data_IF_452453055061
#
_entry.id   IF_452453055061
#
_cell.length_a   1.000
_cell.length_b   1.000
_cell.length_c   1.000
_cell.angle_alpha   90.00
_cell.angle_beta   90.00
_cell.angle_gamma   90.00
#
_symmetry.space_group_name_H-M   'P 1'
#
loop_
_entity.id
_entity.type
_entity.pdbx_description
1 polymer ?
#
# COMPACT_ATOMS: atom_id res chain seq x y z
N UNK A 1 19.95 -6.00 -52.23
CA UNK A 1 20.22 -4.86 -52.86
C UNK A 1 20.32 -3.31 -53.00
N UNK A 2 21.23 -1.99 -52.60
CA UNK A 2 20.99 -1.06 -51.87
C UNK A 2 21.49 -0.99 -50.63
N UNK A 3 22.36 -0.82 -50.07
CA UNK A 3 23.60 -0.14 -50.03
C UNK A 3 23.96 1.24 -49.36
N UNK A 4 24.62 1.32 -48.62
CA UNK A 4 24.57 2.62 -47.63
C UNK A 4 25.46 2.00 -46.65
N UNK A 5 26.86 1.68 -47.07
CA UNK A 5 28.42 2.61 -47.06
C UNK A 5 28.95 3.08 -45.71
N UNK A 6 29.95 1.84 -44.98
CA UNK A 6 31.06 2.69 -44.12
C UNK A 6 31.54 3.89 -44.61
N UNK A 7 31.45 4.91 -43.12
CA UNK A 7 32.38 5.55 -43.30
C UNK A 7 33.04 5.47 -41.41
N UNK A 8 33.87 5.04 -41.52
CA UNK A 8 35.01 4.99 -40.69
C UNK A 8 35.74 6.46 -40.15
N UNK A 9 35.38 6.98 -39.41
CA UNK A 9 36.07 7.89 -38.22
C UNK A 9 36.35 7.50 -37.21
N UNK A 10 37.74 7.36 -37.02
CA UNK A 10 38.30 7.05 -35.79
C UNK A 10 38.57 8.15 -35.24
N UNK A 11 37.85 8.60 -33.86
CA UNK A 11 38.43 9.66 -32.95
C UNK A 11 38.96 8.76 -31.49
N UNK A 12 40.44 9.09 -30.97
CA UNK A 12 40.99 8.51 -30.28
C UNK A 12 40.30 8.61 -28.91
N UNK A 13 39.78 7.87 -27.93
CA UNK A 13 38.76 8.26 -27.09
C UNK A 13 40.33 7.63 -25.78
N UNK A 14 40.64 8.41 -24.89
CA UNK A 14 41.68 8.14 -23.89
C UNK A 14 41.70 6.51 -23.03
N UNK A 15 42.60 6.41 -22.75
CA UNK A 15 42.35 4.29 -22.24
C UNK A 15 42.48 5.04 -20.77
N UNK A 16 41.07 5.26 -19.86
CA UNK A 16 40.83 4.99 -18.31
C UNK A 16 41.52 3.73 -18.04
N UNK A 17 42.40 4.16 -17.31
CA UNK A 17 43.54 3.41 -16.14
C UNK A 17 42.27 2.25 -15.48
N UNK A 18 42.44 0.81 -15.77
CA UNK A 18 42.31 -0.32 -14.72
C UNK A 18 41.76 0.32 -13.04
N UNK A 19 41.20 0.61 -12.68
CA UNK A 19 41.05 0.35 -10.89
C UNK A 19 40.52 -0.88 -10.69
N UNK A 20 41.15 -1.50 -9.91
CA UNK A 20 40.79 -2.40 -8.86
C UNK A 20 39.54 -2.42 -8.36
N UNK A 21 39.03 -3.67 -8.66
CA UNK A 21 37.83 -3.97 -8.01
C UNK A 21 38.07 -4.61 -6.29
N UNK A 22 37.48 -3.84 -5.24
CA UNK A 22 37.22 -3.46 -3.82
C UNK A 22 36.34 -2.84 -3.11
N UNK A 23 35.65 -1.69 -3.76
CA UNK A 23 35.03 -0.69 -3.15
C UNK A 23 33.22 -0.94 -3.92
N UNK A 24 32.42 -0.98 -3.26
CA UNK A 24 31.18 -1.04 -3.55
C UNK A 24 30.70 0.84 -3.82
N UNK A 25 30.03 0.81 -4.54
CA UNK A 25 29.22 2.33 -3.98
C UNK A 25 27.98 2.33 -3.20
N UNK A 26 28.27 2.44 -1.67
CA UNK A 26 27.48 2.56 -0.79
C UNK A 26 26.47 3.19 -0.82
N UNK A 27 26.20 4.28 -1.79
CA UNK A 27 25.09 5.16 -1.91
C UNK A 27 24.32 5.33 -3.21
N UNK A 28 24.26 4.06 -4.13
CA UNK A 28 23.36 4.10 -5.23
C UNK A 28 21.91 4.31 -5.20
N UNK A 29 21.07 3.83 -4.36
CA UNK A 29 19.95 3.40 -3.80
C UNK A 29 19.78 5.03 -2.91
N UNK A 30 20.52 5.98 -2.65
CA UNK A 30 19.91 6.91 -2.06
C UNK A 30 19.15 8.06 -2.76
N UNK A 31 17.62 8.43 -2.03
CA UNK A 31 17.30 10.02 -2.50
C UNK A 31 18.07 10.56 -2.10
N UNK A 32 17.89 11.81 -2.72
CA UNK A 32 18.78 13.03 -2.17
C UNK A 32 18.33 13.23 -0.59
N UNK A 33 18.76 13.90 0.27
CA UNK A 33 17.79 14.48 0.94
C UNK A 33 17.51 16.05 0.65
N UNK A 34 16.34 16.52 0.42
CA UNK A 34 15.91 17.47 0.50
C UNK A 34 15.75 18.53 1.86
N UNK A 35 16.78 19.41 1.99
CA UNK A 35 16.62 20.60 3.11
C UNK A 35 15.80 21.34 1.98
N UNK A 36 14.83 21.80 3.13
CA UNK A 36 13.99 23.04 2.19
C UNK A 36 14.98 24.24 1.91
N UNK A 37 15.32 24.00 1.24
CA UNK A 37 15.73 25.49 0.24
C UNK A 37 14.73 25.63 -1.29
N UNK A 38 14.12 26.49 -1.39
CA UNK A 38 13.43 27.53 -2.12
C UNK A 38 14.17 27.46 -3.48
N UNK A 39 14.29 26.05 -4.10
CA UNK A 39 15.22 26.13 -5.86
C UNK A 39 14.02 26.88 -6.79
N UNK A 40 15.06 27.34 -7.94
CA UNK A 40 13.93 28.28 -8.92
C UNK A 40 13.37 26.80 -9.87
N UNK A 41 12.16 27.22 -11.00
CA UNK A 41 11.72 26.32 -11.57
C UNK A 41 11.88 25.64 -12.72
N UNK A 42 13.27 25.66 -12.71
CA UNK A 42 14.25 25.15 -14.02
C UNK A 42 14.72 23.78 -14.06
N UNK A 43 14.66 22.67 -12.62
CA UNK A 43 15.21 22.01 -12.86
C UNK A 43 13.74 20.93 -12.61
N UNK A 44 13.47 21.01 -14.12
CA UNK A 44 12.75 19.82 -14.25
C UNK A 44 13.27 18.57 -15.33
N UNK A 45 14.16 17.71 -14.54
CA UNK A 45 14.23 16.67 -15.06
C UNK A 45 15.42 15.89 -14.25
N UNK A 46 15.64 15.40 -12.11
CA UNK A 46 16.64 14.31 -12.42
C UNK A 46 15.81 13.12 -12.31
N UNK A 47 15.65 12.23 -13.54
CA UNK A 47 15.50 10.73 -13.33
C UNK A 47 16.38 10.52 -12.72
N UNK A 48 15.87 9.59 -11.72
CA UNK A 48 17.13 8.65 -10.47
C UNK A 48 17.70 7.92 -11.31
N UNK A 49 18.53 7.59 -10.46
CA UNK A 49 19.87 6.47 -11.26
C UNK A 49 18.57 5.19 -12.17
N UNK A 50 19.58 4.91 -13.56
CA UNK A 50 18.70 3.77 -14.00
C UNK A 50 19.17 2.61 -14.14
N UNK A 51 18.50 1.26 -14.01
CA UNK A 51 19.29 0.37 -14.27
C UNK A 51 18.69 -0.20 -15.62
N UNK A 52 19.22 -1.42 -15.90
CA UNK A 52 18.84 -2.26 -16.87
C UNK A 52 17.95 -3.18 -16.79
N UNK A 53 16.48 -3.36 -17.13
CA UNK A 53 15.58 -4.13 -17.01
C UNK A 53 14.54 -4.65 -18.32
N UNK A 54 14.31 -5.46 -18.03
CA UNK A 54 13.18 -5.75 -19.34
C UNK A 54 11.86 -5.66 -18.78
N UNK A 55 11.57 -4.47 -19.63
CA UNK A 55 10.33 -3.93 -19.44
C UNK A 55 8.89 -4.51 -20.95
N UNK A 56 7.51 -4.84 -20.22
CA UNK A 56 6.70 -5.20 -20.78
C UNK A 56 5.88 -4.46 -20.27
N UNK A 57 4.85 -3.63 -21.74
CA UNK A 57 3.82 -2.89 -21.65
C UNK A 57 2.62 -4.21 -21.42
N UNK A 58 1.90 -3.85 -20.55
CA UNK A 58 0.26 -4.61 -20.48
C UNK A 58 -0.96 -3.66 -20.09
N UNK A 59 -1.78 -3.89 -20.38
CA UNK A 59 -3.22 -3.20 -20.74
C UNK A 59 -4.50 -3.68 -20.36
N UNK A 60 -5.37 -2.92 -20.19
CA UNK A 60 -6.53 -3.40 -20.04
C UNK A 60 -7.35 -2.41 -21.09
N UNK A 61 -7.72 -3.42 -22.12
CA UNK A 61 -8.91 -2.13 -23.48
C UNK A 61 -9.56 -3.21 -23.67
N UNK A 62 -10.60 -2.57 -24.50
CA UNK A 62 -11.75 -3.40 -24.92
C UNK A 62 -12.49 -2.50 -26.11
N UNK A 63 -12.80 -3.04 -27.50
CA UNK A 63 -13.59 -2.53 -28.71
C UNK A 63 -14.09 -0.75 -28.10
N UNK A 64 -14.77 -0.73 -26.93
CA UNK A 64 -15.24 0.98 -26.89
C UNK A 64 -14.06 1.58 -26.43
N UNK A 65 -12.91 0.68 -25.82
CA UNK A 65 -12.06 2.15 -25.19
C UNK A 65 -10.81 2.36 -26.12
N UNK A 66 -10.24 1.30 -27.17
CA UNK A 66 -9.21 1.16 -28.02
C UNK A 66 -10.05 0.74 -29.26
N UNK A 67 -10.86 0.30 -29.51
CA UNK A 67 -11.59 -0.17 -30.78
C UNK A 67 -10.74 -1.85 -31.36
N UNK A 68 -10.11 -2.47 -30.51
CA UNK A 68 -9.68 -3.88 -30.53
C UNK A 68 -10.85 -4.92 -30.80
N UNK A 69 -10.68 -5.84 -31.29
CA UNK A 69 -12.11 -6.69 -31.69
C UNK A 69 -11.71 -8.14 -31.02
N UNK A 70 -10.84 -8.16 -29.47
CA UNK A 70 -10.65 -8.49 -29.07
C UNK A 70 -10.06 -7.42 -27.35
N UNK A 71 -11.38 -8.21 -26.48
CA UNK A 71 -10.70 -7.65 -24.68
C UNK A 71 -9.22 -8.06 -23.70
N UNK A 72 -8.69 -6.75 -24.14
CA UNK A 72 -7.16 -7.64 -23.47
C UNK A 72 -7.37 -7.26 -22.25
N UNK A 73 -6.84 -8.01 -21.33
CA UNK A 73 -6.58 -8.15 -20.04
C UNK A 73 -5.10 -8.71 -19.40
N UNK A 74 -4.11 -8.09 -20.36
CA UNK A 74 -2.92 -8.70 -20.19
C UNK A 74 -2.35 -7.65 -18.30
N UNK A 75 -3.01 -6.87 -18.20
CA UNK A 75 -2.55 -6.34 -16.43
C UNK A 75 -2.85 -7.70 -15.28
N UNK A 76 -4.22 -7.84 -16.00
CA UNK A 76 -4.93 -8.89 -14.50
C UNK A 76 -4.23 -10.37 -14.75
N UNK A 77 -3.81 -10.76 -16.45
CA UNK A 77 -3.06 -12.02 -16.31
C UNK A 77 -1.37 -11.99 -15.80
N UNK A 78 -1.01 -10.75 -15.88
CA UNK A 78 0.63 -10.72 -15.37
C UNK A 78 0.14 -10.49 -13.55
N UNK A 79 -0.86 -9.58 -12.92
CA UNK A 79 -0.93 -9.91 -11.69
C UNK A 79 -1.02 -11.87 -10.91
N UNK A 80 -1.77 -12.56 -12.06
CA UNK A 80 -1.74 -13.80 -11.59
C UNK A 80 -0.46 -14.52 -11.66
N UNK A 81 0.12 -14.14 -13.00
CA UNK A 81 1.06 -15.11 -13.37
C UNK A 81 2.64 -14.82 -12.44
N UNK A 82 2.26 -13.38 -11.90
CA UNK A 82 3.63 -12.73 -10.79
C UNK A 82 3.37 -13.76 -9.27
N UNK A 83 1.88 -13.55 -8.81
CA UNK A 83 1.53 -14.25 -7.37
C UNK A 83 1.79 -15.97 -7.40
N UNK A 84 1.29 -16.48 -9.08
CA UNK A 84 1.60 -17.92 -8.77
C UNK A 84 3.12 -17.71 -8.63
N UNK A 85 3.88 -17.39 -9.31
CA UNK A 85 5.70 -17.67 -9.78
C UNK A 85 6.24 -17.08 -8.03
N UNK A 86 5.41 -16.29 -7.51
CA UNK A 86 6.44 -15.88 -6.24
C UNK A 86 6.59 -16.91 -5.20
N UNK A 87 8.28 -16.63 -4.88
CA UNK A 87 8.53 -17.61 -3.33
C UNK A 87 8.92 -17.48 -2.22
N UNK A 88 8.65 -16.28 -1.88
CA UNK A 88 9.22 -15.80 -0.18
C UNK A 88 8.12 -14.36 0.10
N UNK A 89 8.31 -13.72 -1.72
CA UNK A 89 7.49 -11.71 -0.83
C UNK A 89 6.66 -11.58 -1.98
N UNK A 90 5.14 -10.97 -1.36
CA UNK A 90 4.74 -10.08 -2.39
C UNK A 90 4.52 -8.84 -1.29
N UNK A 91 4.71 -7.54 -2.28
CA UNK A 91 4.16 -6.64 -1.52
C UNK A 91 3.58 -5.97 -2.49
N UNK A 92 2.62 -5.19 -2.24
CA UNK A 92 1.43 -4.45 -2.73
C UNK A 92 0.96 -3.03 -2.17
N UNK A 93 1.11 -1.73 -2.78
CA UNK A 93 0.34 -0.73 -2.64
C UNK A 93 -0.86 -0.62 -3.82
N UNK A 94 -2.03 -0.21 -3.75
CA UNK A 94 -2.74 -0.59 -4.32
C UNK A 94 -4.08 0.95 -3.42
N UNK A 95 -5.18 1.88 -4.06
CA UNK A 95 -5.92 2.60 -4.09
C UNK A 95 -6.91 1.54 -3.32
N UNK A 96 -7.74 0.16 -4.47
CA UNK A 96 -8.43 -0.32 -3.80
C UNK A 96 -7.98 -1.99 -3.83
N UNK A 97 -8.58 -2.87 -3.14
CA UNK A 97 -7.99 -4.48 -2.90
C UNK A 97 -9.59 -5.03 -2.94
N UNK A 98 -10.16 -5.51 -4.25
CA UNK A 98 -11.71 -5.65 -4.04
C UNK A 98 -11.40 -6.79 -5.38
N UNK A 99 -11.55 -7.78 -4.62
CA UNK A 99 -11.39 -9.24 -5.59
C UNK A 99 -12.30 -10.57 -4.90
N UNK A 100 -11.77 -11.56 -5.59
CA UNK A 100 -12.99 -12.75 -5.16
C UNK A 100 -11.96 -13.72 -5.59
N UNK A 101 -12.60 -15.13 -4.60
CA UNK A 101 -12.14 -16.23 -4.30
C UNK A 101 -12.73 -16.88 -6.03
N UNK A 102 -12.66 -18.20 -6.18
CA UNK A 102 -13.08 -19.12 -6.69
C UNK A 102 -14.42 -19.49 -6.56
N UNK A 103 -15.70 -19.13 -7.30
CA UNK A 103 -17.31 -19.59 -6.49
C UNK A 103 -17.46 -18.15 -6.45
N UNK A 104 -16.77 -16.73 -6.53
CA UNK A 104 -17.59 -15.59 -6.19
C UNK A 104 -18.13 -14.98 -7.71
N UNK A 105 -19.36 -15.32 -7.72
CA UNK A 105 -20.25 -14.50 -9.41
C UNK A 105 -20.82 -13.18 -9.33
N UNK A 106 -20.04 -12.70 -7.93
CA UNK A 106 -20.24 -11.23 -8.35
C UNK A 106 -18.95 -10.34 -8.52
N UNK A 107 -18.00 -10.99 -7.94
CA UNK A 107 -16.42 -9.83 -8.22
C UNK A 107 -15.66 -11.36 -9.03
N UNK A 108 -15.26 -10.82 -10.38
CA UNK A 108 -14.96 -11.43 -11.41
C UNK A 108 -13.02 -11.78 -11.52
N UNK A 109 -12.52 -10.76 -11.12
CA UNK A 109 -11.02 -11.01 -10.89
C UNK A 109 -10.65 -11.48 -9.73
N UNK A 110 -9.50 -12.58 -10.18
CA UNK A 110 -9.13 -13.11 -9.52
C UNK A 110 -7.58 -13.38 -9.20
N UNK A 111 -7.30 -12.12 -8.24
CA UNK A 111 -6.25 -11.85 -7.66
C UNK A 111 -5.96 -11.80 -6.36
N UNK A 112 -7.21 -12.03 -5.40
CA UNK A 112 -7.43 -12.76 -4.62
C UNK A 112 -7.24 -14.23 -4.07
N UNK A 113 -7.52 -14.77 -5.25
CA UNK A 113 -7.86 -16.71 -5.60
C UNK A 113 -5.69 -17.00 -5.60
N UNK A 114 -5.04 -15.88 -6.48
CA UNK A 114 -4.24 -16.29 -6.92
C UNK A 114 -3.20 -16.17 -5.60
N UNK A 115 -3.89 -15.37 -4.73
CA UNK A 115 -2.97 -14.72 -3.29
C UNK A 115 -3.43 -16.04 -2.25
N UNK A 116 -4.52 -16.71 -2.53
CA UNK A 116 -5.25 -17.67 -1.60
C UNK A 116 -4.46 -18.97 -1.95
N UNK A 117 -4.42 -19.18 -3.03
CA UNK A 117 -3.76 -20.58 -3.66
C UNK A 117 -2.23 -20.26 -3.45
N UNK A 118 -1.42 -19.52 -3.40
CA UNK A 118 -0.22 -19.21 -3.25
C UNK A 118 0.43 -19.35 -1.95
N UNK A 119 -0.42 -18.95 -1.07
CA UNK A 119 -0.33 -18.87 0.40
C UNK A 119 -0.50 -20.31 0.87
N UNK A 120 -1.55 -21.14 0.50
CA UNK A 120 -1.88 -22.19 0.62
C UNK A 120 -0.52 -22.90 0.84
N UNK A 121 0.01 -23.04 -0.84
CA UNK A 121 1.22 -23.67 -1.13
C UNK A 121 2.63 -23.43 -0.57
N UNK A 122 2.59 -22.04 0.03
CA UNK A 122 3.71 -22.01 1.22
C UNK A 122 3.32 -22.66 2.33
N UNK A 123 2.32 -22.70 2.90
CA UNK A 123 2.05 -23.18 4.15
C UNK A 123 2.16 -24.65 3.81
N UNK A 124 1.71 -25.28 2.93
CA UNK A 124 1.74 -26.59 2.68
C UNK A 124 3.53 -26.95 2.43
N UNK A 125 4.43 -26.47 1.82
CA UNK A 125 5.55 -26.56 1.99
C UNK A 125 6.61 -25.87 3.10
N UNK A 126 5.76 -25.56 3.99
CA UNK A 126 6.30 -25.19 5.04
C UNK A 126 7.57 -24.12 4.81
N UNK A 127 7.18 -23.16 3.77
CA UNK A 127 7.85 -22.10 3.27
C UNK A 127 7.82 -20.87 4.19
N UNK A 128 8.77 -19.88 4.54
CA UNK A 128 8.49 -18.58 4.88
C UNK A 128 7.91 -17.96 3.87
N UNK A 129 6.78 -17.07 3.95
CA UNK A 129 5.95 -16.59 2.63
C UNK A 129 5.39 -15.16 3.19
N UNK A 130 5.45 -14.34 2.85
CA UNK A 130 4.47 -12.57 3.41
C UNK A 130 3.95 -12.41 2.50
N UNK A 131 2.92 -11.89 2.23
CA UNK A 131 2.48 -10.80 1.48
C UNK A 131 1.74 -9.88 2.45
N UNK A 132 2.56 -8.35 2.23
CA UNK A 132 2.19 -7.00 2.54
C UNK A 132 1.27 -6.10 1.43
N UNK A 133 0.37 -5.83 2.39
CA UNK A 133 -0.94 -4.88 1.50
C UNK A 133 -0.54 -3.75 2.20
N UNK A 134 -0.87 -2.59 1.54
CA UNK A 134 -0.70 -1.22 1.73
C UNK A 134 -1.85 -0.13 0.60
N UNK A 135 -2.86 0.20 1.86
CA UNK A 135 -4.27 0.47 1.13
C UNK A 135 -4.69 1.98 1.65
N UNK A 136 -5.40 2.96 1.08
CA UNK A 136 -5.86 3.51 1.79
C UNK A 136 -7.28 3.27 2.71
N UNK A 137 -6.31 4.50 3.75
CA UNK A 137 -7.65 4.04 5.37
C UNK A 137 -9.10 4.37 5.17
N UNK A 138 -9.37 5.62 4.38
CA UNK A 138 -10.64 5.71 3.79
C UNK A 138 -10.22 5.90 1.99
N UNK A 139 -11.23 5.08 1.19
CA UNK A 139 -11.91 5.44 0.37
C UNK A 139 -11.81 7.52 0.04
N UNK A 140 -11.30 7.53 -1.09
CA UNK A 140 -10.70 9.19 -1.84
C UNK A 140 -12.31 9.74 -2.23
N UNK A 141 -13.16 9.87 -1.69
CA UNK A 141 -14.28 10.62 -2.49
C UNK A 141 -14.58 11.86 -1.57
N UNK A 142 -15.89 12.78 -1.90
CA UNK A 142 -15.96 14.22 -1.53
C UNK A 142 -17.19 13.82 -0.47
N UNK A 143 -16.65 13.73 1.10
CA UNK A 143 -17.91 13.28 1.98
C UNK A 143 -17.49 13.00 2.97
N UNK A 144 -17.85 12.66 4.21
CA UNK A 144 -17.26 11.69 4.92
C UNK A 144 -18.12 10.58 5.28
N UNK A 145 -17.90 9.97 6.20
CA UNK A 145 -18.49 8.54 6.33
C UNK A 145 -19.81 8.30 6.51
N UNK A 146 -20.58 9.32 6.73
CA UNK A 146 -22.24 9.44 7.03
C UNK A 146 -22.78 10.85 6.77
N UNK A 147 -22.04 11.52 5.94
CA UNK A 147 -22.77 12.83 4.84
C UNK A 147 -23.04 12.33 3.60
N UNK A 148 -23.40 13.30 2.51
CA UNK A 148 -24.70 12.42 1.27
C UNK A 148 -23.85 12.19 0.38
N UNK A 149 -21.93 12.57 0.26
CA UNK A 149 -21.16 11.38 -0.57
C UNK A 149 -20.74 9.84 0.38
N UNK A 150 -20.93 9.80 1.48
CA UNK A 150 -20.79 8.64 2.52
C UNK A 150 -21.56 6.75 1.61
N UNK A 151 -22.42 7.40 1.21
CA UNK A 151 -22.60 6.10 0.36
C UNK A 151 -21.59 5.46 -0.33
N UNK A 152 -21.12 6.33 -1.38
CA UNK A 152 -20.08 6.00 -2.18
C UNK A 152 -18.88 5.18 -1.14
N UNK A 153 -18.56 6.32 -0.56
CA UNK A 153 -17.12 5.48 0.55
C UNK A 153 -17.69 4.40 0.99
N UNK A 154 -19.19 4.13 1.78
CA UNK A 154 -19.51 3.07 2.72
C UNK A 154 -19.40 1.70 1.37
N UNK A 155 -19.47 2.00 0.30
CA UNK A 155 -19.43 0.96 -0.31
C UNK A 155 -18.39 0.36 -1.43
N UNK A 156 -17.34 1.03 -1.28
CA UNK A 156 -16.60 0.78 -1.71
C UNK A 156 -16.02 0.08 -0.13
N UNK A 157 -15.82 0.43 0.68
CA UNK A 157 -15.08 -0.18 2.48
C UNK A 157 -15.93 -1.33 2.07
N UNK A 158 -17.50 -1.50 1.81
CA UNK A 158 -18.05 -3.14 1.97
C UNK A 158 -17.46 -4.04 1.07
N UNK A 159 -17.32 -3.48 -0.34
CA UNK A 159 -16.18 -4.77 -0.97
C UNK A 159 -14.89 -4.90 -0.24
N UNK A 160 -14.26 -3.66 -0.19
CA UNK A 160 -12.65 -4.03 0.60
C UNK A 160 -12.74 -4.89 1.84
N UNK A 161 -13.67 -4.95 2.62
CA UNK A 161 -13.61 -5.46 3.81
C UNK A 161 -14.15 -6.62 3.83
N UNK A 162 -15.17 -7.22 2.69
CA UNK A 162 -15.37 -8.68 2.08
C UNK A 162 -14.06 -9.55 1.17
N UNK A 163 -13.73 -8.57 0.95
CA UNK A 163 -12.55 -8.95 0.04
C UNK A 163 -11.22 -9.35 1.61
N UNK A 164 -11.20 -8.45 2.48
CA UNK A 164 -10.25 -8.68 3.28
C UNK A 164 -10.72 -9.63 4.65
N UNK A 165 -11.85 -9.81 5.09
CA UNK A 165 -11.68 -10.59 6.01
C UNK A 165 -13.72 -10.77 6.52
N UNK A 166 -14.47 -10.29 6.12
CA UNK A 166 -16.02 -10.22 5.92
C UNK A 166 -16.67 -11.13 5.33
N UNK A 167 -17.23 -11.95 5.54
CA UNK A 167 -18.15 -13.24 4.57
C UNK A 167 -17.27 -14.13 4.09
N UNK A 168 -17.88 -15.34 3.98
CA UNK A 168 -17.49 -16.21 3.02
C UNK A 168 -16.71 -16.49 2.42
N UNK A 169 -16.64 -15.47 1.09
CA UNK A 169 -15.14 -15.13 0.42
C UNK A 169 -14.35 -14.56 0.28
N UNK A 170 -14.26 -14.44 1.89
CA UNK A 170 -12.91 -12.94 2.38
C UNK A 170 -11.95 -14.22 1.92
N UNK A 171 -10.52 -13.52 1.80
CA UNK A 171 -9.05 -14.33 2.04
C UNK A 171 -9.13 -14.58 3.46
N UNK A 172 -8.88 -13.32 4.34
CA UNK A 172 -8.42 -14.21 6.07
C UNK A 172 -9.79 -15.12 6.69
N UNK A 173 -10.95 -15.31 6.39
CA UNK A 173 -11.70 -16.22 6.96
C UNK A 173 -11.40 -17.78 5.96
N UNK A 174 -11.49 -17.41 4.96
CA UNK A 174 -10.94 -18.83 4.61
C UNK A 174 -9.13 -19.36 4.98
N UNK A 175 -8.63 -18.45 5.23
CA UNK A 175 -7.22 -19.00 5.76
C UNK A 175 -7.31 -19.12 7.12
N UNK A 176 -7.89 -18.73 7.67
CA UNK A 176 -8.25 -19.44 8.99
C UNK A 176 -8.84 -20.36 9.25
N UNK A 177 -10.07 -20.49 8.27
CA UNK A 177 -10.92 -21.77 8.23
C UNK A 177 -10.06 -22.90 7.78
N UNK A 178 -8.76 -22.89 6.96
CA UNK A 178 -7.92 -23.93 6.84
C UNK A 178 -6.67 -24.31 6.84
N UNK A 179 -5.70 -23.37 7.54
CA UNK A 179 -4.32 -23.31 8.07
C UNK A 179 -4.46 -22.40 9.58
N UNK A 180 -6.19 -22.11 10.12
CA UNK A 180 -5.88 -21.71 11.51
C UNK A 180 -5.44 -20.28 11.96
N UNK A 181 -4.76 -19.66 13.24
CA UNK A 181 -4.74 -18.98 13.22
C UNK A 181 -3.38 -18.14 12.51
N UNK A 182 -2.23 -19.59 12.29
CA UNK A 182 -1.17 -18.86 11.54
C UNK A 182 -1.61 -18.27 10.53
N UNK A 183 -2.73 -17.86 9.51
CA UNK A 183 -2.86 -17.03 8.88
C UNK A 183 -2.43 -15.38 8.89
N UNK A 184 -2.56 -14.68 9.73
CA UNK A 184 -1.77 -13.40 10.12
C UNK A 184 -0.26 -13.34 10.04
N UNK A 185 0.69 -14.92 9.96
CA UNK A 185 1.59 -14.82 9.44
C UNK A 185 1.94 -14.61 7.84
N UNK A 186 0.85 -15.11 7.02
CA UNK A 186 0.90 -14.89 5.71
C UNK A 186 0.95 -13.95 5.11
N UNK A 187 -0.82 -12.74 5.38
CA UNK A 187 -1.15 -11.62 4.65
C UNK A 187 -1.90 -10.84 5.93
N UNK A 188 -1.03 -9.66 5.86
CA UNK A 188 -1.41 -8.74 6.81
C UNK A 188 -1.49 -7.30 5.92
N UNK A 189 -2.31 -6.13 6.36
CA UNK A 189 -3.19 -5.40 5.96
C UNK A 189 -2.58 -3.49 6.53
N UNK A 190 -2.15 -2.72 5.99
CA UNK A 190 -1.65 -1.41 6.63
C UNK A 190 -2.54 -0.48 5.70
N UNK A 191 -2.36 0.82 6.55
CA UNK A 191 -2.50 2.16 6.01
C UNK A 191 -1.23 2.85 6.42
N UNK A 192 -1.15 4.00 5.21
CA UNK A 192 -0.59 5.43 5.97
C UNK A 192 -0.86 6.88 6.94
N UNK A 193 -0.54 7.03 7.64
CA UNK A 193 -1.32 8.29 8.14
C UNK A 193 -0.18 9.18 8.67
N UNK A 194 -0.23 10.67 8.55
CA UNK A 194 0.50 11.50 8.47
C UNK A 194 0.13 12.36 9.98
N UNK A 195 1.02 13.64 10.60
CA UNK A 195 0.56 14.43 11.68
C UNK A 195 0.80 15.72 11.43
N UNK A 196 0.41 16.98 11.69
CA UNK A 196 1.26 18.40 11.91
C UNK A 196 0.60 19.15 12.11
N UNK A 197 1.27 20.31 12.56
CA UNK A 197 0.47 21.72 12.50
C UNK A 197 -0.29 22.50 11.55
N UNK A 198 -1.63 22.63 11.98
CA UNK A 198 -2.15 23.64 10.39
C UNK A 198 -1.82 25.23 10.21
N UNK A 199 -1.02 25.84 11.81
CA UNK A 199 -0.62 26.79 11.52
C UNK A 199 0.26 26.71 13.38
N UNK A 200 1.44 27.90 13.11
CA UNK A 200 2.35 27.84 14.02
C UNK A 200 1.91 27.79 15.63
N UNK A 201 0.21 27.96 15.74
CA UNK A 201 -0.43 28.47 16.86
C UNK A 201 -1.76 27.29 16.49
N UNK A 202 -1.90 26.97 15.62
CA UNK A 202 -3.33 26.54 15.18
C UNK A 202 -2.91 24.88 15.55
N UNK A 203 -4.17 23.98 15.58
CA UNK A 203 -4.30 22.62 15.86
C UNK A 203 -3.72 22.04 15.34
N UNK A 204 -2.62 20.51 15.72
CA UNK A 204 -2.10 19.80 15.98
C UNK A 204 -3.47 18.52 15.32
N UNK A 205 -3.17 18.08 13.95
CA UNK A 205 -4.24 17.63 13.08
C UNK A 205 -3.45 16.40 12.40
N UNK A 206 -4.18 15.03 11.83
CA UNK A 206 -3.54 14.37 11.61
C UNK A 206 -4.81 14.12 10.43
N UNK A 207 -4.08 13.20 9.08
CA UNK A 207 -4.86 12.99 7.92
C UNK A 207 -4.07 11.65 7.31
N UNK A 208 -4.73 11.22 6.46
CA UNK A 208 -3.92 10.07 5.68
C UNK A 208 -3.54 10.16 4.72
N UNK A 209 -2.54 9.22 5.09
CA UNK A 209 -1.65 9.69 3.56
C UNK A 209 -2.31 8.94 2.90
N UNK A 210 -2.79 9.40 1.52
CA UNK A 210 -4.13 8.86 0.30
C UNK A 210 -2.75 7.83 -0.81
N UNK A 211 -2.98 6.47 0.14
CA UNK A 211 -2.17 5.54 -1.05
C UNK A 211 -3.06 5.29 -2.56
N UNK A 212 -2.66 6.43 -3.73
CA UNK A 212 -3.25 6.32 -4.81
C UNK A 212 -2.27 5.31 -5.21
N UNK A 213 -0.96 4.90 -5.32
CA UNK A 213 -0.25 4.00 -6.07
C UNK A 213 -0.74 2.88 -6.79
N UNK A 214 -0.28 1.94 -7.80
CA UNK A 214 -0.89 0.84 -8.10
C UNK A 214 0.50 -0.33 -8.28
N UNK A 215 1.26 -0.45 -7.53
CA UNK A 215 1.96 -1.05 -7.38
C UNK A 215 2.36 -2.90 -6.74
N UNK A 216 2.89 -3.44 -7.65
CA UNK A 216 3.13 -4.84 -6.77
C UNK A 216 4.70 -5.16 -7.19
N UNK A 217 5.74 -5.93 -6.36
CA UNK A 217 6.60 -6.14 -6.22
C UNK A 217 6.80 -7.60 -5.56
N UNK A 218 7.49 -8.15 -6.15
CA UNK A 218 7.79 -10.16 -6.24
C UNK A 218 9.06 -10.31 -6.01
N UNK A 219 9.18 -10.71 -4.99
CA UNK A 219 10.95 -11.36 -4.52
C UNK A 219 11.65 -10.39 -4.56
N UNK A 220 11.76 -9.06 -4.60
CA UNK A 220 12.44 -8.46 -5.13
C UNK A 220 13.18 -8.44 -6.38
N UNK A 221 12.90 -9.02 -7.25
CA UNK A 221 12.94 -9.23 -8.80
C UNK A 221 11.74 -8.85 -9.97
N UNK A 222 10.53 -8.80 -9.49
CA UNK A 222 10.12 -8.36 -10.15
C UNK A 222 9.09 -7.31 -9.96
N UNK A 223 8.41 -6.46 -10.68
CA UNK A 223 7.66 -5.15 -10.50
C UNK A 223 6.78 -4.87 -11.65
N UNK A 224 5.31 -4.34 -10.75
CA UNK A 224 4.50 -3.89 -12.05
C UNK A 224 3.51 -2.90 -11.46
N UNK A 225 4.22 -1.51 -12.08
CA UNK A 225 3.33 -0.51 -12.29
C UNK A 225 2.78 -0.01 -13.25
N UNK A 226 1.51 0.90 -12.71
CA UNK A 226 0.53 0.99 -13.44
C UNK A 226 -0.99 2.06 -13.06
N UNK A 227 -1.63 2.04 -13.94
CA UNK A 227 -2.89 2.81 -13.26
C UNK A 227 -3.96 1.94 -12.77
N UNK A 228 -3.98 0.51 -12.78
CA UNK A 228 -5.18 -0.72 -12.66
C UNK A 228 -4.55 -0.70 -11.44
N UNK A 229 -6.13 -0.45 -11.20
CA UNK A 229 -6.09 -0.70 -9.26
C UNK A 229 -6.82 -2.05 -9.25
N UNK A 230 -6.59 -2.96 -7.85
CA UNK A 230 -7.47 -4.16 -7.54
C UNK A 230 -8.60 -4.23 -7.57
N UNK A 231 -9.33 -4.58 -8.25
CA UNK A 231 -10.55 -4.30 -9.10
C UNK A 231 -11.28 -5.08 -9.96
N UNK A 232 -12.76 -5.39 -10.49
CA UNK A 232 -13.23 -5.69 -11.50
C UNK A 232 -13.30 -4.45 -13.03
N UNK A 233 -13.20 -3.14 -12.34
CA UNK A 233 -12.98 -2.23 -13.22
C UNK A 233 -11.59 -1.82 -14.08
N UNK A 234 -10.95 -2.07 -13.45
CA UNK A 234 -9.44 -2.05 -13.84
C UNK A 234 -8.79 -3.66 -14.19
N UNK A 235 -9.22 -4.78 -13.83
CA UNK A 235 -8.35 -5.61 -14.64
C UNK A 235 -9.56 -6.57 -15.31
N UNK A 236 -10.44 -6.38 -15.57
CA UNK A 236 -11.40 -7.13 -16.80
C UNK A 236 -11.07 -6.93 -18.14
N UNK A 237 -10.55 -5.47 -18.65
CA UNK A 237 -10.11 -5.12 -19.78
C UNK A 237 -12.02 -4.98 -20.73
N UNK A 238 -12.66 -4.81 -20.24
CA UNK A 238 -14.09 -4.81 -20.74
C UNK A 238 -14.86 -3.19 -19.87
N UNK A 239 -14.26 -2.74 -19.57
CA UNK A 239 -14.40 -2.00 -18.66
C UNK A 239 -13.23 -0.49 -18.59
N UNK A 240 -13.01 0.41 -17.55
CA UNK A 240 -12.51 1.32 -17.76
C UNK A 240 -10.48 0.81 -18.85
N UNK A 241 -10.16 1.52 -19.43
CA UNK A 241 -8.84 1.60 -19.56
C UNK A 241 -8.18 1.68 -19.10
N UNK A 242 -6.39 0.85 -19.27
CA UNK A 242 -6.02 0.87 -18.25
C UNK A 242 -4.73 0.33 -18.83
N UNK A 243 -3.70 1.21 -18.15
CA UNK A 243 -1.74 1.26 -19.05
C UNK A 243 -0.97 0.73 -17.79
N UNK A 244 0.02 -0.62 -17.96
CA UNK A 244 0.86 -0.86 -17.09
C UNK A 244 2.14 -1.05 -17.31
N UNK A 245 3.48 -1.43 -16.61
CA UNK A 245 4.77 -1.80 -17.18
C UNK A 245 4.97 -3.13 -15.96
N UNK A 246 5.32 -4.34 -16.47
CA UNK A 246 5.60 -5.64 -16.25
C UNK A 246 7.29 -5.22 -16.44
N UNK A 247 8.26 -4.69 -15.12
CA UNK A 247 9.41 -4.69 -14.68
C UNK A 247 10.14 -5.99 -14.44
N UNK A 248 10.74 -6.79 -15.38
CA UNK A 248 11.48 -8.13 -14.59
C UNK A 248 13.32 -7.22 -15.16
N UNK A 249 13.74 -7.66 -13.46
CA UNK A 249 15.06 -7.19 -13.57
C UNK A 249 16.05 -8.01 -14.11
N UNK A 250 17.01 -7.26 -14.61
CA UNK A 250 18.20 -8.42 -15.46
C UNK A 250 19.57 -8.19 -15.22
N UNK A 251 19.86 -7.00 -13.83
CA UNK A 251 21.14 -6.84 -13.06
C UNK A 251 20.76 -7.17 -11.32
N UNK A 252 21.34 -8.35 -11.01
CA UNK A 252 21.09 -8.52 -9.43
C UNK A 252 21.98 -8.08 -8.74
N UNK A 253 22.03 -7.41 -7.90
CA UNK A 253 22.87 -7.74 -6.46
C UNK A 253 22.65 -8.74 -5.12
N UNK A 254 23.71 -8.75 -4.66
CA UNK A 254 23.40 -9.43 -2.99
C UNK A 254 22.75 -8.73 -2.41
N UNK A 255 21.99 -9.75 -1.22
CA UNK A 255 20.54 -9.15 -0.95
C UNK A 255 20.60 -10.79 0.19
N UNK A 256 19.31 -10.77 0.99
CA UNK A 256 18.71 -11.55 1.39
C UNK A 256 17.54 -12.04 1.95
N UNK A 257 17.14 -13.17 1.90
CA UNK A 257 15.70 -13.62 1.58
C UNK A 257 15.26 -14.74 2.39
N UNK A 258 14.58 -14.78 3.54
CA UNK A 258 14.16 -15.65 4.77
C UNK A 258 15.63 -16.31 5.51
N UNK A 259 16.78 -15.25 5.99
CA UNK A 259 17.52 -15.67 6.05
C UNK A 259 18.59 -15.96 5.33
N UNK A 260 18.58 -16.41 4.27
CA UNK A 260 19.82 -17.06 3.13
C UNK A 260 19.76 -15.86 2.45
N UNK A 261 21.44 -15.96 1.93
CA UNK A 261 21.92 -15.51 0.59
C UNK A 261 20.67 -15.47 -0.75
N UNK A 262 20.31 -14.37 -1.30
CA UNK A 262 19.13 -13.95 -2.17
C UNK A 262 19.88 -13.53 -3.03
N UNK A 263 20.19 -13.59 -5.02
CA UNK A 263 20.47 -12.41 -5.55
C UNK A 263 18.82 -11.80 -5.91
N UNK A 264 18.85 -10.49 -5.62
CA UNK A 264 17.66 -9.61 -5.48
C UNK A 264 18.03 -8.97 -6.96
N UNK A 265 16.99 -8.56 -8.37
CA UNK A 265 16.73 -7.33 -8.88
C UNK A 265 17.12 -5.91 -8.51
N UNK A 266 17.80 -5.44 -8.87
CA UNK A 266 18.25 -3.84 -8.63
C UNK A 266 17.11 -3.28 -8.54
N UNK A 267 16.55 -2.86 -9.65
CA UNK A 267 15.27 -1.76 -9.45
C UNK A 267 14.17 -2.76 -8.32
N UNK A 268 14.10 -3.76 -8.38
CA UNK A 268 12.48 -4.08 -7.56
C UNK A 268 13.18 -4.16 -6.15
N UNK A 269 14.64 -4.13 -5.82
CA UNK A 269 15.05 -3.84 -4.15
C UNK A 269 15.07 -2.37 -3.72
N UNK A 270 15.71 -1.70 -4.82
CA UNK A 270 15.63 0.06 -4.93
C UNK A 270 14.22 0.20 -4.28
N UNK A 271 13.31 -0.38 -5.08
CA UNK A 271 12.21 0.39 -5.40
C UNK A 271 11.58 -0.21 -3.55
N UNK A 272 11.30 -1.26 -3.54
CA UNK A 272 10.67 -1.86 -2.16
C UNK A 272 12.10 -1.04 -1.01
N UNK A 273 13.14 -0.75 -0.95
CA UNK A 273 14.03 0.15 0.23
C UNK A 273 13.46 1.15 -0.12
N UNK A 274 13.31 2.01 -0.76
CA UNK A 274 13.13 3.56 -0.63
C UNK A 274 11.35 3.48 -0.51
N UNK A 275 10.14 2.59 -1.07
CA UNK A 275 8.96 2.46 -0.39
C UNK A 275 9.00 2.55 1.32
N UNK A 276 9.82 1.41 2.01
CA UNK A 276 9.81 0.88 3.17
C UNK A 276 10.16 1.97 4.10
N UNK A 277 11.49 2.78 3.18
CA UNK A 277 12.50 3.46 4.40
C UNK A 277 11.19 4.94 5.10
N UNK A 278 10.59 5.59 3.40
CA UNK A 278 9.54 6.15 3.36
C UNK A 278 8.51 5.90 5.04
N UNK A 279 8.04 4.67 4.56
CA UNK A 279 6.75 4.37 5.76
C UNK A 279 7.17 4.00 6.72
N UNK A 280 8.27 3.57 7.30
CA UNK A 280 8.84 3.32 8.38
C UNK A 280 10.08 4.63 8.51
N UNK A 281 10.36 5.72 8.35
CA UNK A 281 10.65 7.04 8.50
C UNK A 281 12.37 6.49 8.93
N UNK A 282 12.75 5.85 8.19
CA UNK A 282 14.60 5.05 8.68
C UNK A 282 15.01 6.26 7.87
N UNK A 283 16.45 6.18 8.47
CA UNK A 283 17.20 7.24 8.03
C UNK A 283 18.36 6.42 7.44
N UNK A 284 19.74 6.74 6.42
CA UNK A 284 20.68 6.24 5.76
C UNK A 284 20.92 5.06 6.26
N UNK A 285 21.83 5.17 7.22
CA UNK A 285 21.98 4.21 8.06
C UNK A 285 20.90 3.43 8.95
N UNK A 286 19.85 3.18 8.27
CA UNK A 286 19.31 2.26 9.31
C UNK A 286 18.36 1.16 8.47
N UNK A 287 18.73 1.54 6.74
CA UNK A 287 18.26 0.76 5.89
C UNK A 287 18.51 -0.75 5.99
N UNK A 288 19.99 -0.74 6.12
CA UNK A 288 20.30 -2.27 5.77
C UNK A 288 19.28 -3.43 7.14
N UNK A 289 18.74 -2.83 7.59
CA UNK A 289 17.64 -3.81 8.67
C UNK A 289 16.92 -3.91 7.90
N UNK A 290 16.21 -3.73 6.90
CA UNK A 290 15.25 -3.53 6.20
C UNK A 290 15.34 -4.81 4.39
N UNK A 291 16.70 -5.11 4.16
CA UNK A 291 16.94 -5.76 3.08
C UNK A 291 16.63 -7.16 3.11
N UNK A 292 16.47 -7.95 4.45
CA UNK A 292 15.10 -9.27 4.07
C UNK A 292 13.69 -8.92 4.51
N UNK A 293 13.20 -8.77 3.91
CA UNK A 293 11.34 -8.25 3.96
C UNK A 293 10.86 -9.37 4.68
N UNK A 294 11.35 -10.73 4.47
CA UNK A 294 10.37 -11.96 5.29
C UNK A 294 11.34 -12.10 6.76
N UNK A 295 12.28 -11.65 6.98
CA UNK A 295 12.99 -12.04 8.42
C UNK A 295 12.30 -11.83 9.36
N UNK A 296 12.27 -12.77 10.49
CA UNK A 296 11.27 -12.36 11.68
C UNK A 296 11.58 -10.76 12.21
N UNK A 297 13.02 -10.17 12.40
CA UNK A 297 13.33 -9.13 12.63
C UNK A 297 12.73 -7.65 11.70
N UNK A 298 12.82 -7.94 10.95
CA UNK A 298 12.08 -6.79 9.82
C UNK A 298 10.66 -6.80 9.38
N UNK A 299 10.33 -8.27 9.43
CA UNK A 299 8.15 -8.31 9.46
C UNK A 299 7.85 -8.00 10.59
N UNK A 300 8.68 -9.01 11.85
CA UNK A 300 7.63 -9.06 12.86
C UNK A 300 8.10 -7.31 13.83
N UNK A 301 9.54 -7.30 14.11
CA UNK A 301 9.92 -6.13 15.42
C UNK A 301 10.11 -4.66 14.44
N UNK A 302 10.41 -4.83 12.84
CA UNK A 302 10.71 -3.54 12.40
C UNK A 302 9.24 -3.03 12.19
N UNK A 303 8.40 -3.87 10.98
CA UNK A 303 7.28 -3.64 10.38
C UNK A 303 6.02 -3.60 10.99
N UNK A 304 5.36 -4.41 11.31
CA UNK A 304 4.63 -4.53 12.44
C UNK A 304 5.03 -4.05 13.64
N UNK A 305 5.64 -3.77 14.51
CA UNK A 305 5.96 -3.23 15.73
C UNK A 305 5.77 -1.83 15.49
N UNK A 306 6.02 -1.44 14.07
CA UNK A 306 5.64 0.12 13.89
C UNK A 306 4.72 0.30 13.78
N UNK A 307 3.74 -0.23 12.70
CA UNK A 307 2.21 -0.31 12.34
C UNK A 307 1.86 -0.22 13.83
N UNK A 308 1.65 -0.99 14.69
CA UNK A 308 1.08 -1.35 15.63
C UNK A 308 1.04 -0.18 16.66
N UNK A 309 2.28 0.02 16.73
CA UNK A 309 3.08 1.51 17.86
C UNK A 309 2.75 2.40 17.39
N UNK A 310 2.49 2.73 16.24
CA UNK A 310 2.26 4.11 15.15
C UNK A 310 0.42 4.40 15.69
N UNK A 311 -0.50 3.37 15.12
CA UNK A 311 -1.71 3.06 15.37
C UNK A 311 -2.10 3.31 16.81
N UNK A 312 -1.56 2.87 17.70
CA UNK A 312 -1.89 3.10 19.09
C UNK A 312 -1.79 4.63 19.42
N UNK A 313 -0.54 5.41 18.85
CA UNK A 313 -0.15 6.59 19.35
C UNK A 313 -1.05 7.28 18.56
N UNK A 314 -2.03 7.54 17.22
CA UNK A 314 -2.88 8.08 16.63
C UNK A 314 -3.99 7.71 17.49
N UNK A 315 -4.22 6.56 17.85
CA UNK A 315 -5.54 6.42 18.80
C UNK A 315 -5.94 7.25 19.89
N UNK A 316 -4.46 6.83 20.49
CA UNK A 316 -4.32 7.56 21.92
C UNK A 316 -4.55 9.49 21.62
N UNK A 317 -3.98 9.71 21.21
CA UNK A 317 -3.87 11.01 20.90
C UNK A 317 -5.02 11.91 19.61
N UNK A 318 -5.50 11.11 18.75
CA UNK A 318 -6.71 11.57 17.95
C UNK A 318 -8.06 11.11 18.00
N UNK A 319 -7.63 10.15 18.33
CA UNK A 319 -9.31 8.62 18.58
C UNK A 319 -9.40 8.77 16.84
N UNK A 320 -8.83 9.21 15.83
CA UNK A 320 -9.12 9.31 14.23
C UNK A 320 -10.14 7.85 13.98
N UNK A 321 -10.61 8.10 12.58
CA UNK A 321 -11.28 7.19 12.09
C UNK A 321 -10.36 6.13 10.63
N UNK A 322 -10.62 5.98 10.74
CA UNK A 322 -11.09 4.75 10.61
C UNK A 322 -10.43 4.04 12.11
N UNK A 323 -10.77 2.91 12.62
CA UNK A 323 -10.29 2.48 14.01
C UNK A 323 -10.92 0.84 14.49
N UNK A 324 -10.83 0.27 14.95
CA UNK A 324 -11.34 -1.22 15.84
C UNK A 324 -12.06 -1.13 17.17
N UNK A 325 -12.19 -0.02 17.46
CA UNK A 325 -13.00 0.53 18.52
C UNK A 325 -14.43 0.82 18.17
N UNK A 326 -14.46 1.55 16.67
CA UNK A 326 -15.92 1.94 16.68
C UNK A 326 -16.47 0.56 16.03
N UNK A 327 -17.36 -0.18 16.18
CA UNK A 327 -18.10 -1.23 15.56
C UNK A 327 -19.69 -0.55 14.84
N UNK A 328 -20.56 -0.10 14.64
CA UNK A 328 -21.62 0.51 14.66
C UNK A 328 -21.39 1.91 14.30
N UNK A 329 -22.29 2.67 13.30
CA UNK A 329 -22.61 4.14 12.70
C UNK A 329 -23.22 4.90 13.90
N UNK A 330 -24.04 4.11 15.09
CA UNK A 330 -24.28 4.76 16.50
C UNK A 330 -23.16 5.14 17.12
N UNK A 331 -22.44 4.14 17.17
CA UNK A 331 -21.31 4.45 17.93
C UNK A 331 -20.01 5.70 16.98
N UNK A 332 -19.97 5.31 15.49
CA UNK A 332 -19.69 6.16 15.12
C UNK A 332 -19.96 8.12 15.34
N UNK A 333 -21.19 8.17 15.61
CA UNK A 333 -22.11 9.67 15.39
C UNK A 333 -22.27 9.89 16.76
N UNK A 334 -21.88 8.73 17.91
CA UNK A 334 -21.52 9.63 19.33
C UNK A 334 -20.23 9.89 19.64
N UNK A 335 -19.14 9.43 19.03
CA UNK A 335 -17.85 9.45 18.74
C UNK A 335 -17.67 11.04 18.28
N UNK A 336 -17.98 11.20 16.78
CA UNK A 336 -18.43 12.85 16.45
C UNK A 336 -18.92 13.45 17.41
N UNK A 337 -20.16 13.49 17.71
CA UNK A 337 -20.78 14.57 18.61
C UNK A 337 -19.64 14.47 19.73
N UNK A 338 -18.98 14.10 20.72
CA UNK A 338 -18.00 13.88 21.96
C UNK A 338 -17.32 14.57 21.34
N UNK A 339 -16.57 14.58 20.39
CA UNK A 339 -15.36 15.23 20.25
C UNK A 339 -15.64 16.51 19.55
N UNK A 340 -17.04 16.86 18.80
CA UNK A 340 -17.66 18.13 18.15
C UNK A 340 -17.25 19.00 19.29
N UNK A 341 -18.46 18.87 20.62
CA UNK A 341 -18.69 19.14 21.65
C UNK A 341 -17.64 19.40 22.47
N UNK A 342 -16.19 18.55 22.84
CA UNK A 342 -14.93 19.05 23.21
C UNK A 342 -14.24 19.90 22.29
N UNK A 343 -14.31 19.94 21.41
CA UNK A 343 -13.09 20.23 20.49
C UNK A 343 -13.43 21.84 19.86
N UNK A 344 -14.88 21.89 19.96
CA UNK A 344 -15.94 22.63 19.28
C UNK A 344 -15.73 22.59 17.59
N UNK A 345 -14.07 21.65 16.93
CA UNK A 345 -14.31 21.69 15.41
C UNK A 345 -13.06 20.70 15.20
N UNK A 346 -13.66 19.84 14.11
CA UNK A 346 -13.48 18.49 13.76
C UNK A 346 -13.01 17.89 12.40
N UNK A 347 -12.41 17.34 12.04
CA UNK A 347 -12.33 17.15 10.70
C UNK A 347 -12.94 15.50 10.52
N UNK A 348 -13.18 15.19 9.30
CA UNK A 348 -14.40 13.79 9.01
C UNK A 348 -13.44 12.57 9.36
N UNK A 349 -12.66 12.54 9.27
CA UNK A 349 -11.71 11.16 10.37
C UNK A 349 -11.59 11.52 11.51
N UNK A 350 -12.05 12.49 12.58
CA UNK A 350 -11.52 12.83 13.86
C UNK A 350 -10.19 13.11 13.96
N UNK A 351 -9.59 13.99 13.18
CA UNK A 351 -7.82 13.87 13.06
C UNK A 351 -7.52 15.60 14.47
N UNK A 352 -8.14 16.05 14.66
CA UNK A 352 -8.11 16.98 15.72
C UNK A 352 -7.60 16.77 17.15
N UNK A 353 -6.51 16.85 17.57
CA UNK A 353 -6.27 16.37 18.83
C UNK A 353 -6.36 17.24 19.91
N UNK A 354 -6.98 17.29 21.27
CA UNK A 354 -7.27 18.00 21.73
C UNK A 354 -5.97 18.82 22.77
N UNK A 355 -6.10 19.89 23.17
CA UNK A 355 -4.44 20.93 23.92
C UNK A 355 -4.23 20.02 24.38
N UNK A 356 -4.80 19.04 25.40
CA UNK A 356 -4.26 18.48 26.35
C UNK A 356 -4.39 17.17 26.30
N UNK A 357 -3.46 15.98 26.61
CA UNK A 357 -4.32 14.52 26.31
C UNK A 357 -4.13 14.65 28.04
N UNK A 358 -5.57 13.52 28.57
CA UNK A 358 -5.49 13.55 30.07
C UNK A 358 -5.42 12.20 30.51
N UNK A 359 -4.54 11.67 31.01
CA UNK A 359 -4.72 10.09 31.04
C UNK A 359 -4.93 10.05 32.53
N UNK A 360 -5.66 9.05 33.09
CA UNK A 360 -6.09 8.71 34.59
C UNK A 360 -5.04 7.66 34.99
N UNK A 361 -4.33 8.06 36.42
CA UNK A 361 -3.42 7.31 36.87
C UNK A 361 -4.16 7.22 38.40
N UNK A 362 -4.06 6.33 39.37
CA UNK A 362 -4.11 6.05 40.81
C UNK A 362 -5.32 7.39 40.97
N UNK A 363 -5.97 7.66 40.42
CA UNK A 363 -7.10 8.70 40.64
C UNK A 363 -6.74 10.04 40.53
N UNK A 364 -5.85 10.33 39.80
CA UNK A 364 -4.89 11.70 39.45
C UNK A 364 -5.17 11.70 37.91
N UNK A 365 -5.82 13.08 37.72
CA UNK A 365 -5.39 13.57 36.35
C UNK A 365 -4.21 14.23 35.62
N UNK A 366 -3.39 12.89 34.58
CA UNK A 366 -2.28 13.37 34.45
C UNK A 366 -2.10 14.27 32.89
N UNK A 367 -1.86 15.64 32.51
CA UNK A 367 -2.27 16.28 31.62
C UNK A 367 -0.84 16.33 30.83
N UNK A 368 -0.80 15.85 29.46
CA UNK A 368 0.50 16.00 28.85
C UNK A 368 0.05 16.71 27.01
N UNK A 369 0.70 17.19 27.26
CA UNK A 369 1.00 17.37 25.41
C UNK A 369 0.95 16.58 24.42
N UNK A 370 0.12 16.53 23.73
CA UNK A 370 0.18 15.87 22.12
C UNK A 370 0.85 15.49 21.60
N UNK A 371 1.65 16.41 21.52
CA UNK A 371 2.95 16.11 20.55
C UNK A 371 4.37 15.62 21.31
N UNK A 372 4.28 15.63 22.92
CA UNK A 372 4.96 14.43 23.26
C UNK A 372 4.94 12.61 23.51
N UNK A 373 3.60 12.71 23.27
CA UNK A 373 3.06 11.17 22.66
C UNK A 373 3.56 10.90 20.89
N UNK A 374 3.67 12.09 20.22
CA UNK A 374 3.82 12.06 18.84
C UNK A 374 4.53 11.88 18.43
N UNK A 375 5.77 12.48 19.04
CA UNK A 375 7.67 12.33 18.97
C UNK A 375 7.91 10.68 18.93
N UNK A 376 7.05 9.93 19.13
CA UNK A 376 7.44 8.41 19.27
C UNK A 376 6.95 7.82 17.67
N UNK A 377 6.40 8.40 17.45
CA UNK A 377 5.48 8.46 15.74
C UNK A 377 7.03 7.80 15.06
N UNK A 378 7.08 7.01 14.50
CA UNK A 378 8.15 6.74 13.01
C UNK A 378 7.48 6.43 11.97
N UNK A 379 7.88 7.33 11.01
CA UNK A 379 7.12 6.87 9.59
C UNK A 379 5.66 7.46 9.13
N UNK A 380 5.19 6.70 8.34
CA UNK A 380 3.92 6.27 8.12
C UNK A 380 2.79 5.58 8.62
N UNK A 381 3.75 4.69 8.40
CA UNK A 381 2.55 3.01 8.72
C UNK A 381 1.58 2.70 9.91
N UNK A 382 0.68 2.89 9.38
CA UNK A 382 -0.06 1.96 10.51
C UNK A 382 -0.85 0.97 9.89
N UNK A 383 -1.41 -0.19 11.22
CA UNK A 383 -1.95 -1.61 11.02
C UNK A 383 -3.27 -0.73 10.33
N UNK A 384 -3.85 -1.61 9.34
CA UNK A 384 -5.50 -1.64 8.78
C UNK A 384 -6.46 -1.85 9.96
N UNK A 385 -7.44 -1.23 10.31
CA UNK A 385 -8.78 -1.62 10.94
C UNK A 385 -9.26 -2.78 10.46
N UNK A 386 -9.89 -4.15 10.73
CA UNK A 386 -10.29 -5.05 10.04
C UNK A 386 -11.88 -5.07 10.96
N UNK A 387 -12.17 -4.56 11.77
CA UNK A 387 -13.56 -4.49 13.08
C UNK A 387 -14.44 -2.96 12.73
N UNK A 388 -13.27 -2.24 12.22
CA UNK A 388 -14.20 -0.53 12.43
C UNK A 388 -15.67 -0.82 11.57
N UNK A 389 -16.85 -0.55 11.71
CA UNK A 389 -18.21 -0.82 11.53
C UNK A 389 -18.16 -2.20 11.19
N UNK A 390 -18.06 -3.31 11.82
CA UNK A 390 -18.42 -4.79 11.77
C UNK A 390 -19.52 -5.22 11.92
N UNK A 391 -20.53 -3.91 12.80
CA UNK A 391 -22.03 -4.70 12.34
C UNK A 391 -22.98 -3.66 11.97
N UNK A 392 -21.87 -3.26 11.01
CA UNK A 392 -23.19 -2.11 9.67
C UNK A 392 -23.15 -2.99 8.77
N UNK A 393 -23.91 -3.12 7.81
CA UNK A 393 -24.59 -3.28 6.28
C UNK A 393 -23.90 -1.49 5.75
N UNK A 394 -22.79 -2.12 4.79
CA UNK A 394 -21.78 -0.57 4.47
C UNK A 394 -22.21 -0.80 2.94
N UNK A 395 -23.74 -1.28 2.62
CA UNK A 395 -24.26 -1.28 1.40
C UNK A 395 -24.87 -0.22 0.86
N UNK A 396 -25.01 1.03 0.28
CA UNK A 396 -26.16 1.70 -0.27
C UNK A 396 -27.33 1.27 0.30
N UNK A 397 -28.52 2.17 0.85
CA UNK A 397 -29.59 1.81 1.32
C UNK A 397 -31.40 2.54 0.56
N UNK A 398 -32.02 2.45 0.37
CA UNK A 398 -32.97 2.61 -0.66
C UNK A 398 -33.07 4.16 -0.77
N UNK A 399 -32.78 4.70 0.35
CA UNK A 399 -33.04 6.19 0.63
C UNK A 399 -31.61 6.92 -0.45
N UNK A 400 -30.74 6.27 -0.49
CA UNK A 400 -29.28 6.81 -1.43
C UNK A 400 -29.62 6.20 -2.98
N UNK A 401 -29.04 7.70 -3.18
CA UNK A 401 -28.71 7.48 -5.05
C UNK A 401 -28.12 5.92 -5.27
N UNK A 402 -26.54 5.98 -4.52
CA UNK A 402 -25.90 4.62 -4.75
C UNK A 402 -26.85 3.31 -5.08
N UNK A 403 -27.95 3.35 -4.27
CA UNK A 403 -28.66 1.93 -4.21
C UNK A 403 -29.26 1.75 -5.37
N UNK A 404 -29.57 2.90 -6.30
CA UNK A 404 -29.86 2.53 -7.66
C UNK A 404 -28.92 2.39 -8.45
N UNK A 405 -27.43 2.46 -8.27
CA UNK A 405 -26.68 2.33 -9.15
C UNK A 405 -26.20 0.68 -9.73
N UNK A 406 -25.99 0.20 -10.34
CA UNK A 406 -25.08 -1.12 -10.42
C UNK A 406 -24.18 -1.49 -9.52
N UNK A 407 -23.80 -2.63 -8.57
CA UNK A 407 -23.00 -2.87 -7.64
C UNK A 407 -21.49 -2.94 -8.50
N UNK A 408 -21.56 -3.17 -9.99
CA UNK A 408 -20.52 -2.88 -10.85
C UNK A 408 -19.75 -1.54 -10.44
N UNK A 409 -20.71 -0.53 -10.28
CA UNK A 409 -19.84 0.75 -10.45
C UNK A 409 -18.72 1.16 -8.78
N UNK A 410 -19.11 -0.02 -7.96
CA UNK A 410 -18.45 0.02 -7.00
C UNK A 410 -17.14 -0.83 -6.60
N UNK A 411 -17.03 -1.72 -7.63
CA UNK A 411 -16.21 -2.75 -7.26
C UNK A 411 -15.63 -3.59 -9.23
#
# INVERSE_FOLDING_TARGET
MRGFVDDRNVLDLPVAKRRSSSEIDSEWWETPEHGYQAGSPEETGQVGPRTSCRCQIIRSVSQWSAGTCQVEESIHSAYRSLIDKAEHFIYIENQFFISGLSGDDTIKNRVLEALYKRILRAHNEKKSFRVVVVIPLLPGFQGGIDDSGAASVRAIMHWQYRTMYRGQNSILKNLYNTIGPKAHEYISFYGLRAYGKLSEDGPVATSQVYVHSKIMIVDDRAALVGSANINDRSLLGSRDSEIGVLIEDKELVDSRMAGKPWKAGKFALSLRLSLWSEHLGLRSGEIDQIIDPVSDSTYREIWMATAKTNTMIYQDVFSCVPNDLIHSRMAFRQSLAYWKEKLGHTTIDLGIAPEKLESYHNGDIKRSDPMDRLKSVRGHLVSFPLDFMCKEDLRPVFNESEYYASSQVFH
#
